data_IF_782486865846
#
_entry.id   IF_782486865846
#
_cell.length_a   1.000
_cell.length_b   1.000
_cell.length_c   1.000
_cell.angle_alpha   90.00
_cell.angle_beta   90.00
_cell.angle_gamma   90.00
#
_symmetry.space_group_name_H-M   'P 1'
#
loop_
_entity.id
_entity.type
_entity.pdbx_description
1 polymer ?
#
# COMPACT_ATOMS: atom_id res chain seq x y z
N UNK A 1 25.73 18.19 -18.56
CA UNK A 1 24.45 19.53 -18.47
C UNK A 1 23.36 18.12 -17.92
N UNK A 2 22.96 18.24 -17.01
CA UNK A 2 21.94 17.02 -16.13
C UNK A 2 20.92 17.78 -16.46
N UNK A 3 19.74 17.68 -16.83
CA UNK A 3 18.62 18.39 -17.52
C UNK A 3 17.68 17.69 -15.99
N UNK A 4 17.91 18.52 -14.98
CA UNK A 4 17.33 18.29 -13.85
C UNK A 4 16.01 19.57 -13.85
N UNK A 5 14.75 19.59 -13.75
CA UNK A 5 13.98 20.33 -13.42
C UNK A 5 12.89 20.03 -12.01
N UNK A 6 13.09 20.93 -11.55
CA UNK A 6 12.33 21.09 -9.77
C UNK A 6 10.97 21.52 -10.23
N UNK A 7 9.88 21.02 -9.16
CA UNK A 7 8.78 21.97 -9.77
C UNK A 7 7.74 21.87 -8.16
N UNK A 8 7.55 22.76 -7.73
CA UNK A 8 6.29 23.00 -6.60
C UNK A 8 5.20 22.80 -6.88
N UNK A 9 4.48 21.53 -6.05
CA UNK A 9 3.21 21.64 -6.19
C UNK A 9 2.80 21.29 -4.66
N UNK A 10 1.42 21.91 -4.96
CA UNK A 10 0.53 21.93 -3.84
C UNK A 10 -1.15 21.42 -4.36
N UNK A 11 -1.10 19.97 -3.78
CA UNK A 11 -2.83 18.90 -4.28
C UNK A 11 -3.12 18.93 -2.53
N UNK A 12 -4.47 19.31 -2.83
CA UNK A 12 -5.12 19.37 -1.28
C UNK A 12 -4.75 20.15 -0.44
N UNK A 13 -4.04 19.50 0.90
CA UNK A 13 -3.58 20.19 2.12
C UNK A 13 -2.06 20.04 1.88
N UNK A 14 -1.57 19.30 1.14
CA UNK A 14 -0.14 19.21 0.96
C UNK A 14 0.54 20.19 -0.40
N UNK A 15 2.47 19.91 0.17
CA UNK A 15 3.03 20.68 -0.67
C UNK A 15 3.87 19.99 -0.80
N UNK A 16 4.54 19.33 -2.25
CA UNK A 16 5.33 18.45 -2.58
C UNK A 16 6.68 19.17 -3.72
N UNK A 17 7.45 18.47 -4.17
CA UNK A 17 8.35 19.34 -4.99
C UNK A 17 8.63 17.54 -5.72
N UNK A 18 8.39 18.06 -7.21
CA UNK A 18 8.58 16.99 -8.14
C UNK A 18 10.31 17.14 -8.63
N UNK A 19 10.90 16.14 -8.72
CA UNK A 19 12.10 16.56 -9.28
C UNK A 19 12.16 15.26 -10.23
N UNK A 20 12.67 16.38 -12.05
CA UNK A 20 12.73 15.34 -13.17
C UNK A 20 14.08 15.24 -13.58
N UNK A 21 14.66 14.02 -14.01
CA UNK A 21 15.93 14.48 -14.25
C UNK A 21 16.22 13.66 -15.38
N UNK A 22 16.33 13.85 -16.26
CA UNK A 22 16.90 13.22 -17.69
C UNK A 22 18.50 12.98 -18.06
N UNK A 23 17.96 11.67 -18.28
CA UNK A 23 19.62 10.73 -18.35
C UNK A 23 19.97 11.07 -20.15
N UNK A 24 21.47 11.61 -20.29
CA UNK A 24 21.53 11.51 -21.39
C UNK A 24 22.61 10.22 -21.95
N UNK A 25 22.93 9.64 -23.08
CA UNK A 25 23.90 9.12 -23.67
C UNK A 25 25.26 9.96 -23.61
N UNK A 26 26.25 9.45 -23.01
CA UNK A 26 27.88 9.92 -23.43
C UNK A 26 27.59 11.08 -24.14
N UNK A 27 27.35 10.83 -25.46
CA UNK A 27 27.68 11.59 -26.98
C UNK A 27 25.81 12.90 -26.81
N UNK A 28 25.27 12.53 -25.87
CA UNK A 28 24.11 13.61 -25.42
C UNK A 28 23.53 13.17 -26.54
N UNK A 29 22.84 12.74 -27.42
CA UNK A 29 21.96 12.16 -28.45
C UNK A 29 20.62 11.59 -27.87
N UNK A 30 20.83 10.70 -27.18
CA UNK A 30 19.62 9.54 -27.08
C UNK A 30 19.41 9.75 -25.43
N UNK A 31 18.28 9.85 -24.80
CA UNK A 31 18.21 9.99 -23.67
C UNK A 31 17.81 8.46 -23.35
N UNK A 32 18.66 7.56 -22.54
CA UNK A 32 18.39 6.23 -22.27
C UNK A 32 17.51 6.03 -20.81
N UNK A 33 17.29 7.05 -20.33
CA UNK A 33 16.11 7.28 -18.84
C UNK A 33 15.83 8.29 -18.31
N UNK A 34 14.80 8.61 -17.79
CA UNK A 34 14.46 9.61 -17.35
C UNK A 34 13.66 9.24 -16.17
N UNK A 35 13.86 10.04 -15.05
CA UNK A 35 13.35 9.71 -13.56
C UNK A 35 12.68 10.77 -12.71
N UNK A 36 11.57 10.70 -12.05
CA UNK A 36 10.78 11.42 -11.88
C UNK A 36 10.03 11.44 -10.62
N UNK A 37 10.75 12.05 -9.22
CA UNK A 37 10.68 11.87 -7.99
C UNK A 37 9.43 12.70 -7.42
N UNK A 38 8.81 12.41 -6.29
CA UNK A 38 8.53 13.62 -6.06
C UNK A 38 8.49 13.22 -4.01
N UNK A 39 8.62 14.18 -3.30
CA UNK A 39 8.60 13.93 -1.79
C UNK A 39 8.31 15.33 -1.38
N UNK A 40 8.79 15.61 0.13
CA UNK A 40 9.07 16.84 0.82
C UNK A 40 10.51 17.31 1.12
N UNK A 41 10.60 17.40 2.32
CA UNK A 41 11.64 17.68 2.61
C UNK A 41 12.93 16.19 2.14
N UNK A 42 12.05 15.00 2.72
CA UNK A 42 12.51 13.99 1.56
C UNK A 42 12.11 13.80 0.09
N UNK A 43 13.35 14.33 -0.57
CA UNK A 43 12.67 14.71 -2.06
C UNK A 43 12.22 13.28 -3.24
N UNK A 44 12.92 12.06 -2.36
CA UNK A 44 12.59 10.52 -3.51
C UNK A 44 11.62 9.64 -2.62
N UNK A 45 10.61 10.42 -2.17
CA UNK A 45 9.51 9.13 -1.55
C UNK A 45 8.91 8.77 -2.68
N UNK A 46 8.65 9.02 -3.51
CA UNK A 46 7.97 8.11 -4.68
C UNK A 46 8.85 8.24 -5.68
N UNK A 47 9.60 7.07 -6.75
CA UNK A 47 10.07 7.25 -7.63
C UNK A 47 9.25 6.44 -9.03
N UNK A 48 9.31 6.97 -10.32
CA UNK A 48 8.87 6.76 -11.55
C UNK A 48 10.22 6.48 -12.63
N UNK A 49 10.49 5.73 -12.68
CA UNK A 49 11.88 5.45 -13.58
C UNK A 49 11.33 4.75 -14.86
N UNK A 50 11.23 6.14 -15.92
CA UNK A 50 11.14 5.88 -17.43
C UNK A 50 12.53 5.27 -18.26
N UNK A 51 12.17 4.36 -18.95
CA UNK A 51 13.43 3.35 -20.20
C UNK A 51 13.10 3.94 -21.54
N UNK A 52 14.19 4.11 -22.38
CA UNK A 52 13.60 5.22 -23.52
C UNK A 52 14.77 4.04 -24.38
N UNK A 53 13.90 4.06 -25.57
CA UNK A 53 14.89 3.40 -26.82
C UNK A 53 14.11 4.22 -28.07
N UNK A 54 15.60 4.73 -28.76
CA UNK A 54 15.23 5.54 -29.95
C UNK A 54 14.84 6.58 -29.66
N UNK A 55 14.47 7.48 -28.18
CA UNK A 55 14.33 8.50 -27.47
C UNK A 55 12.50 8.51 -27.59
N UNK A 56 12.62 7.26 -27.32
CA UNK A 56 10.61 6.98 -27.25
C UNK A 56 10.39 6.35 -25.76
N UNK A 57 9.80 6.25 -24.83
CA UNK A 57 9.64 5.80 -23.54
C UNK A 57 9.10 4.31 -24.38
N UNK A 58 9.71 3.70 -23.88
CA UNK A 58 9.17 1.72 -23.87
C UNK A 58 9.00 1.51 -22.66
N UNK A 59 9.20 1.90 -21.65
CA UNK A 59 9.02 0.97 -19.85
C UNK A 59 9.13 1.66 -19.07
N UNK A 60 8.01 1.85 -18.14
CA UNK A 60 8.33 2.66 -16.97
C UNK A 60 7.82 2.11 -15.91
N UNK A 61 8.62 2.22 -14.96
CA UNK A 61 8.86 1.64 -13.65
C UNK A 61 8.53 2.30 -11.68
N UNK A 62 8.10 1.95 -11.36
CA UNK A 62 7.73 2.18 -9.64
C UNK A 62 8.65 1.16 -8.59
N UNK A 63 9.75 1.87 -8.94
CA UNK A 63 10.57 0.71 -8.05
C UNK A 63 10.56 0.89 -6.27
N UNK A 64 10.49 2.09 -5.42
CA UNK A 64 10.20 2.35 -4.17
C UNK A 64 9.00 3.35 -4.05
N UNK A 65 8.57 3.48 -2.56
CA UNK A 65 7.45 3.86 -2.36
C UNK A 65 8.05 3.84 -0.83
N UNK A 66 7.68 5.81 -0.15
CA UNK A 66 8.27 5.82 1.34
C UNK A 66 7.30 6.42 1.45
N UNK A 67 6.56 6.20 2.71
CA UNK A 67 5.51 7.17 3.45
C UNK A 67 6.28 7.51 5.00
N UNK A 68 6.95 8.81 5.02
CA UNK A 68 7.43 9.36 5.60
C UNK A 68 6.75 10.89 5.62
N UNK A 69 6.29 11.23 7.37
CA UNK A 69 6.01 12.39 7.52
C UNK A 69 6.47 13.82 6.70
N UNK A 70 7.99 13.58 6.72
CA UNK A 70 8.76 13.97 5.82
C UNK A 70 8.50 14.41 4.45
N UNK A 71 7.58 13.70 3.83
CA UNK A 71 7.74 13.31 2.21
C UNK A 71 6.62 14.60 1.99
N UNK A 72 6.36 15.67 3.24
CA UNK A 72 5.60 17.20 2.28
C UNK A 72 6.28 18.19 3.37
N UNK A 73 6.03 19.36 2.60
CA UNK A 73 6.93 20.25 3.37
C UNK A 73 6.35 21.47 4.20
N UNK A 74 4.94 21.48 4.26
CA UNK A 74 4.19 22.58 4.83
C UNK A 74 3.51 21.45 6.32
N UNK A 75 3.39 20.18 5.97
CA UNK A 75 2.97 19.06 7.00
C UNK A 75 3.35 17.91 7.14
N UNK A 76 3.13 17.29 8.02
CA UNK A 76 2.93 16.23 8.52
C UNK A 76 2.29 15.03 7.18
N UNK A 77 3.07 13.97 6.25
CA UNK A 77 2.17 13.37 5.44
C UNK A 77 1.49 12.12 6.09
N UNK A 78 0.22 12.64 6.14
CA UNK A 78 -0.55 11.42 6.67
C UNK A 78 -0.39 10.06 5.72
N UNK A 79 -0.31 8.83 6.55
CA UNK A 79 -0.18 7.34 6.23
C UNK A 79 -1.40 7.36 5.63
N UNK A 80 -1.47 5.89 4.27
CA UNK A 80 -3.20 6.66 3.68
C UNK A 80 -3.18 7.95 2.78
N UNK A 81 -4.36 8.18 3.39
CA UNK A 81 -4.91 9.28 2.33
C UNK A 81 -3.47 10.15 1.60
N UNK A 82 -2.42 10.24 2.71
CA UNK A 82 -1.20 11.78 2.08
C UNK A 82 -0.67 10.97 0.95
N UNK A 83 -0.28 9.56 1.15
CA UNK A 83 0.66 8.51 0.00
C UNK A 83 -0.19 8.29 -1.25
N UNK A 84 -1.67 8.13 -0.76
CA UNK A 84 -2.49 8.18 -2.43
C UNK A 84 -2.55 9.24 -2.87
N UNK A 85 -2.59 10.60 -2.27
CA UNK A 85 -2.39 12.00 -2.60
C UNK A 85 -1.14 12.38 -3.95
N UNK A 86 -0.20 11.92 -3.14
CA UNK A 86 1.49 12.03 -3.20
C UNK A 86 1.58 11.13 -4.88
N UNK A 87 1.47 9.64 -4.64
CA UNK A 87 1.48 9.38 -5.66
C UNK A 87 0.57 9.45 -6.73
N UNK A 88 -0.86 9.42 -7.03
CA UNK A 88 -1.47 10.19 -8.07
C UNK A 88 -0.88 11.66 -8.78
N UNK A 89 -0.50 12.34 -7.77
CA UNK A 89 0.20 13.61 -8.19
C UNK A 89 1.24 13.54 -8.95
N UNK A 90 2.64 12.28 -8.76
CA UNK A 90 3.48 11.98 -9.24
C UNK A 90 3.00 11.60 -10.61
N UNK A 91 2.18 10.16 -10.65
CA UNK A 91 1.38 9.86 -11.71
C UNK A 91 0.84 10.22 -12.79
N UNK A 92 0.08 12.11 -12.26
CA UNK A 92 -0.21 12.41 -13.26
C UNK A 92 0.82 13.31 -13.71
N UNK A 93 1.20 14.16 -12.94
CA UNK A 93 2.78 14.75 -13.72
C UNK A 93 3.88 13.77 -14.88
N UNK A 94 3.85 12.43 -14.60
CA UNK A 94 4.57 11.90 -15.72
C UNK A 94 3.38 11.88 -16.70
N UNK A 95 2.19 11.20 -16.20
CA UNK A 95 1.33 11.62 -17.65
C UNK A 95 1.43 12.26 -18.69
N UNK A 96 1.74 13.68 -17.55
CA UNK A 96 1.47 15.00 -18.64
C UNK A 96 2.73 15.44 -19.75
N UNK A 97 3.45 14.47 -18.76
CA UNK A 97 5.00 15.16 -19.36
C UNK A 97 5.55 13.76 -20.49
N UNK A 98 4.31 13.33 -20.15
CA UNK A 98 4.77 11.97 -21.38
C UNK A 98 3.45 10.83 -21.79
N UNK A 99 2.34 11.80 -22.79
CA UNK A 99 0.96 11.15 -23.06
C UNK A 99 1.26 9.96 -23.80
N UNK A 100 2.11 9.45 -24.39
CA UNK A 100 2.20 8.40 -25.18
C UNK A 100 2.64 7.29 -24.16
N UNK A 101 2.38 7.31 -22.74
CA UNK A 101 2.84 6.23 -21.73
C UNK A 101 1.36 5.78 -21.40
N UNK A 102 1.33 4.45 -21.69
CA UNK A 102 0.37 3.46 -21.26
C UNK A 102 0.18 3.00 -20.12
N UNK A 103 1.37 2.84 -19.20
CA UNK A 103 1.18 2.30 -18.01
C UNK A 103 2.45 2.15 -17.21
N UNK A 104 2.28 2.17 -16.23
CA UNK A 104 3.71 2.13 -15.50
C UNK A 104 3.48 0.46 -14.45
N UNK A 105 4.70 -0.10 -14.17
CA UNK A 105 5.33 -1.94 -13.77
C UNK A 105 5.67 -1.67 -12.10
N UNK A 106 5.15 -2.02 -11.67
CA UNK A 106 5.36 -2.00 -10.39
C UNK A 106 5.53 -3.47 -9.93
N UNK A 107 6.01 -4.14 -8.44
CA UNK A 107 6.34 -5.12 -7.81
C UNK A 107 5.80 -4.27 -6.17
N UNK A 108 4.69 -5.31 -5.89
CA UNK A 108 3.89 -4.40 -4.68
C UNK A 108 4.53 -5.31 -3.46
N UNK A 109 5.83 -4.82 -2.88
CA UNK A 109 6.67 -4.66 -1.65
C UNK A 109 5.75 -4.12 -0.24
N UNK A 110 4.57 -3.14 -0.66
CA UNK A 110 4.00 -2.83 0.35
C UNK A 110 3.69 -3.37 1.62
N UNK A 111 4.26 -3.03 2.78
CA UNK A 111 3.81 -3.64 4.08
C UNK A 111 3.04 -2.72 5.11
N UNK A 112 2.59 -3.71 5.92
CA UNK A 112 2.01 -2.61 7.29
C UNK A 112 2.29 -3.08 8.33
N UNK A 113 2.88 -1.95 9.27
CA UNK A 113 3.03 -2.21 10.91
C UNK A 113 1.78 -2.38 11.46
N UNK A 114 1.83 -3.38 12.27
CA UNK A 114 0.74 -4.10 12.77
C UNK A 114 1.44 -4.12 14.10
N UNK A 115 1.91 -3.51 14.90
CA UNK A 115 2.36 -3.92 16.64
C UNK A 115 1.35 -4.13 17.89
N UNK A 116 1.11 -4.99 18.30
CA UNK A 116 0.38 -5.39 19.93
C UNK A 116 0.76 -4.06 20.93
N UNK A 117 -0.05 -3.83 21.35
CA UNK A 117 0.08 -3.16 22.74
C UNK A 117 0.95 -3.15 23.30
N UNK A 118 1.24 -5.07 23.48
CA UNK A 118 2.10 -5.94 24.47
C UNK A 118 3.51 -5.83 23.44
N UNK A 119 3.60 -6.42 22.29
CA UNK A 119 4.69 -5.83 21.91
C UNK A 119 5.16 -4.66 21.23
N UNK A 120 4.86 -3.31 21.92
CA UNK A 120 5.01 -2.38 21.97
C UNK A 120 6.14 -2.46 23.92
N UNK A 121 5.39 -2.57 24.74
CA UNK A 121 5.71 -2.67 26.42
C UNK A 121 6.91 -3.53 26.07
N UNK A 122 6.96 -4.54 25.77
CA UNK A 122 7.69 -5.89 25.95
C UNK A 122 9.48 -5.15 24.84
N UNK A 123 9.60 -4.36 24.41
CA UNK A 123 10.82 -3.34 23.64
C UNK A 123 11.49 -2.60 24.33
N UNK A 124 11.60 -2.85 25.99
CA UNK A 124 11.62 -1.50 26.81
C UNK A 124 12.89 -1.45 26.66
N UNK A 125 14.01 -1.97 26.92
CA UNK A 125 15.43 -1.84 27.36
C UNK A 125 16.76 -1.59 26.97
N UNK A 126 16.54 -1.74 25.05
CA UNK A 126 17.61 -1.45 24.49
C UNK A 126 16.88 -0.92 22.84
N UNK A 127 16.91 0.77 22.88
CA UNK A 127 15.79 0.90 21.92
C UNK A 127 16.86 1.65 20.65
N UNK A 128 16.96 0.20 19.81
CA UNK A 128 17.46 0.34 18.50
C UNK A 128 16.22 1.03 17.77
N UNK A 129 15.80 2.16 16.93
CA UNK A 129 14.62 2.83 16.37
C UNK A 129 14.20 1.74 15.21
N UNK A 130 12.89 1.08 15.33
CA UNK A 130 12.44 0.19 14.67
C UNK A 130 11.15 -0.83 15.46
N UNK A 131 9.91 -0.62 15.12
CA UNK A 131 9.04 -1.58 15.61
C UNK A 131 9.95 -2.94 15.32
N UNK A 132 10.24 -3.64 16.57
CA UNK A 132 10.42 -5.17 16.16
C UNK A 132 9.61 -6.09 15.49
N UNK A 133 8.12 -5.66 15.10
CA UNK A 133 6.77 -5.99 14.68
C UNK A 133 7.07 -6.75 13.96
N UNK A 134 6.62 -7.88 12.78
CA UNK A 134 6.71 -8.90 11.85
C UNK A 134 5.60 -7.51 11.37
N UNK A 135 6.09 -7.07 9.78
CA UNK A 135 5.50 -6.42 8.99
C UNK A 135 4.30 -6.90 8.34
N UNK A 136 3.53 -6.59 8.18
CA UNK A 136 2.57 -7.71 7.44
C UNK A 136 2.33 -7.00 5.94
N UNK A 137 1.95 -7.92 4.99
CA UNK A 137 2.10 -7.70 3.63
C UNK A 137 0.37 -6.78 3.13
N UNK A 138 0.81 -5.71 2.99
CA UNK A 138 -0.08 -4.82 2.65
C UNK A 138 -1.40 -4.91 1.62
N UNK A 139 -1.36 -5.96 1.09
CA UNK A 139 -1.92 -6.48 -0.32
C UNK A 139 -3.04 -7.81 0.17
N UNK A 140 -2.61 -8.76 0.73
CA UNK A 140 -3.29 -9.53 1.99
C UNK A 140 -3.93 -9.05 2.77
N UNK A 141 -3.41 -7.93 3.73
CA UNK A 141 -4.62 -7.24 4.58
C UNK A 141 -5.66 -6.43 4.10
N UNK A 142 -5.13 -5.88 2.58
CA UNK A 142 -6.40 -4.72 1.99
C UNK A 142 -7.39 -5.99 1.52
N UNK A 143 -6.92 -7.18 0.56
CA UNK A 143 -7.81 -7.71 -0.10
C UNK A 143 -8.71 -8.96 1.48
N UNK A 144 -8.82 -8.99 2.33
CA UNK A 144 -9.21 -9.56 3.62
C UNK A 144 -10.74 -8.46 4.15
N UNK A 145 -10.20 -7.23 4.17
CA UNK A 145 -11.33 -6.07 4.41
C UNK A 145 -11.68 -5.27 3.25
N UNK A 146 -11.18 -5.41 2.28
CA UNK A 146 -11.67 -4.27 1.07
C UNK A 146 -12.08 -5.19 -0.21
N UNK A 147 -11.87 -6.69 0.00
CA UNK A 147 -11.60 -7.28 -1.13
C UNK A 147 -10.83 -7.40 -2.49
N UNK A 148 -10.13 -6.01 -2.24
CA UNK A 148 -9.02 -5.84 -3.61
C UNK A 148 -7.42 -5.67 -2.79
N UNK A 149 -6.51 -5.58 -3.70
CA UNK A 149 -5.71 -5.04 -2.72
C UNK A 149 -5.68 -3.47 -3.01
N UNK A 150 -4.70 -3.09 -1.97
CA UNK A 150 -4.23 -1.20 -2.23
C UNK A 150 -3.90 -0.59 -3.06
N UNK A 151 -3.35 -1.64 -4.02
CA UNK A 151 -3.17 -0.38 -5.53
C UNK A 151 -4.37 -0.63 -6.49
N UNK A 152 -4.88 -1.50 -6.29
CA UNK A 152 -6.54 -1.80 -7.39
C UNK A 152 -7.55 -1.06 -6.44
N UNK A 153 -7.84 -0.93 -5.25
CA UNK A 153 -8.31 0.48 -4.85
C UNK A 153 -8.15 1.86 -4.96
N UNK A 154 -7.13 1.95 -5.24
CA UNK A 154 -7.00 3.42 -5.04
C UNK A 154 -6.03 4.01 -6.69
N UNK A 155 -5.51 2.88 -7.36
CA UNK A 155 -5.27 3.29 -8.69
C UNK A 155 -5.63 2.86 -9.83
N UNK A 156 -6.29 1.46 -9.72
CA UNK A 156 -7.16 0.75 -10.17
C UNK A 156 -5.60 0.14 -11.20
N UNK A 157 -5.13 -0.23 -10.09
CA UNK A 157 -3.52 -1.97 -10.70
C UNK A 157 -4.49 -3.16 -10.84
N UNK A 158 -3.55 -3.45 -12.40
CA UNK A 158 -4.23 -5.02 -12.23
C UNK A 158 -3.02 -5.67 -11.96
N UNK A 159 -2.65 -6.97 -12.47
CA UNK A 159 -1.55 -7.80 -12.51
C UNK A 159 -1.93 -7.85 -14.41
N UNK A 160 -0.13 -8.00 -15.13
CA UNK A 160 0.09 -7.79 -16.39
C UNK A 160 -0.53 -8.98 -16.67
N UNK A 161 -0.79 -10.06 -16.45
CA UNK A 161 -1.20 -11.21 -17.01
C UNK A 161 -2.60 -11.19 -16.50
N UNK A 162 -3.54 -10.94 -17.85
CA UNK A 162 -4.83 -10.54 -17.46
C UNK A 162 -6.03 -12.00 -17.38
N UNK A 163 -5.12 -13.21 -17.73
CA UNK A 163 -5.74 -14.25 -17.14
C UNK A 163 -5.36 -14.53 -15.82
N UNK A 164 -4.00 -14.13 -15.15
CA UNK A 164 -4.25 -14.59 -13.87
C UNK A 164 -5.02 -13.46 -12.96
N UNK A 165 -4.95 -12.63 -13.12
CA UNK A 165 -5.59 -11.24 -12.30
C UNK A 165 -7.16 -11.79 -12.65
N UNK A 166 -7.93 -12.72 -13.56
CA UNK A 166 -8.93 -12.78 -13.92
C UNK A 166 -8.95 -13.87 -12.72
N UNK A 167 -8.27 -14.83 -12.77
CA UNK A 167 -8.42 -16.29 -12.09
C UNK A 167 -8.50 -15.67 -10.35
N UNK A 168 -7.15 -14.64 -10.08
CA UNK A 168 -7.03 -13.80 -8.85
C UNK A 168 -8.39 -13.33 -7.89
N UNK A 169 -9.01 -12.50 -9.17
CA UNK A 169 -10.46 -11.58 -8.73
C UNK A 169 -11.39 -12.73 -8.70
N UNK A 170 -11.53 -14.01 -9.27
CA UNK A 170 -12.76 -14.85 -9.20
C UNK A 170 -12.05 -15.41 -8.51
N UNK A 171 -11.01 -16.50 -7.70
CA UNK A 171 -10.55 -16.42 -6.35
C UNK A 171 -11.23 -15.71 -5.15
N UNK A 172 -10.52 -14.45 -5.15
CA UNK A 172 -11.18 -13.32 -3.83
C UNK A 172 -12.39 -13.57 -4.01
N UNK A 173 -13.66 -13.28 -5.12
CA UNK A 173 -14.94 -13.27 -4.76
C UNK A 173 -15.43 -14.64 -4.34
N UNK A 174 -15.13 -15.95 -4.73
CA UNK A 174 -15.48 -17.31 -3.88
C UNK A 174 -14.86 -17.11 -2.73
N UNK A 175 -13.59 -17.09 -2.49
CA UNK A 175 -13.38 -17.54 -0.87
C UNK A 175 -14.09 -16.59 0.17
N UNK A 176 -13.96 -14.83 -0.40
CA UNK A 176 -14.54 -13.84 0.55
C UNK A 176 -16.30 -14.01 0.58
N UNK A 177 -17.02 -14.07 -0.60
CA UNK A 177 -18.53 -14.10 -0.73
C UNK A 177 -19.37 -15.50 -0.66
N UNK A 178 -18.59 -16.65 -1.03
CA UNK A 178 -19.56 -17.88 -1.21
C UNK A 178 -19.74 -18.38 0.45
N UNK A 179 -20.89 -18.74 0.99
CA UNK A 179 -21.24 -19.47 2.16
C UNK A 179 -21.17 -20.72 2.04
N UNK A 180 -20.87 -21.23 0.79
CA UNK A 180 -20.65 -22.45 0.41
C UNK A 180 -18.79 -22.52 1.51
N UNK A 181 -18.19 -22.17 0.49
CA UNK A 181 -16.40 -21.83 0.90
C UNK A 181 -16.43 -21.68 2.34
N UNK A 182 -17.01 -21.24 3.15
CA UNK A 182 -17.24 -20.70 5.13
C UNK A 182 -17.15 -22.14 5.22
N UNK A 183 -18.27 -22.45 4.63
CA UNK A 183 -19.21 -23.58 5.21
C UNK A 183 -18.54 -25.20 5.37
N UNK A 184 -17.66 -25.15 4.16
CA UNK A 184 -16.42 -26.21 3.51
C UNK A 184 -15.41 -26.26 4.57
N UNK A 185 -15.06 -25.12 5.33
CA UNK A 185 -13.64 -24.75 5.77
C UNK A 185 -14.13 -24.89 7.32
N UNK A 186 -14.53 -25.66 8.20
CA UNK A 186 -15.05 -25.69 9.66
C UNK A 186 -13.63 -24.60 10.65
N UNK A 187 -14.02 -24.57 11.41
CA UNK A 187 -13.21 -23.86 12.61
C UNK A 187 -12.13 -24.20 12.67
N UNK A 188 -12.05 -25.70 12.87
CA UNK A 188 -10.54 -26.76 13.49
C UNK A 188 -9.58 -26.59 12.16
N UNK A 189 -10.52 -26.93 10.87
CA UNK A 189 -9.52 -26.78 9.54
C UNK A 189 -9.08 -25.53 9.90
N UNK A 190 -9.98 -24.47 9.83
CA UNK A 190 -9.07 -22.72 9.65
C UNK A 190 -8.15 -22.48 10.61
N UNK A 191 -8.45 -22.84 12.17
CA UNK A 191 -7.32 -22.57 13.14
C UNK A 191 -6.52 -23.36 12.73
N UNK A 192 -6.50 -24.73 11.72
CA UNK A 192 -5.14 -25.47 11.70
C UNK A 192 -3.94 -25.00 10.90
N UNK A 193 -4.61 -23.89 9.87
CA UNK A 193 -3.81 -22.73 9.06
C UNK A 193 -2.49 -22.12 9.93
N UNK A 194 -2.82 -21.74 11.11
CA UNK A 194 -2.22 -21.23 11.74
C UNK A 194 -2.07 -21.26 13.39
N UNK A 195 -0.89 -20.75 14.38
CA UNK A 195 -0.49 -21.03 15.44
C UNK A 195 -0.94 -19.55 16.37
N UNK A 196 -1.79 -20.08 17.18
CA UNK A 196 -2.56 -18.82 17.89
C UNK A 196 -2.12 -19.17 19.63
N UNK A 197 -2.36 -18.00 20.63
CA UNK A 197 -2.60 -18.23 21.89
C UNK A 197 -4.46 -18.49 22.07
N UNK A 198 -4.67 -19.19 23.23
CA UNK A 198 -5.95 -19.95 23.38
C UNK A 198 -6.87 -18.52 23.66
N UNK A 199 -6.20 -17.23 24.02
CA UNK A 199 -7.42 -16.10 24.33
C UNK A 199 -8.01 -15.42 22.93
N UNK A 200 -6.52 -15.47 22.19
CA UNK A 200 -6.94 -15.21 20.63
C UNK A 200 -8.24 -16.18 20.11
N UNK A 201 -8.38 -17.24 20.05
CA UNK A 201 -8.76 -18.38 19.76
C UNK A 201 -10.13 -18.26 20.03
N UNK A 202 -10.37 -18.09 21.31
CA UNK A 202 -11.98 -18.15 21.55
C UNK A 202 -12.81 -16.51 21.07
N UNK A 203 -12.07 -15.47 20.85
CA UNK A 203 -11.97 -14.11 20.24
C UNK A 203 -12.83 -14.39 18.69
N UNK A 204 -11.79 -15.17 17.97
CA UNK A 204 -11.49 -15.65 16.54
C UNK A 204 -13.18 -16.49 16.37
N UNK A 205 -13.07 -17.06 17.08
CA UNK A 205 -14.07 -18.56 17.43
C UNK A 205 -15.92 -17.36 17.32
N UNK A 206 -16.31 -16.50 18.07
CA UNK A 206 -17.34 -16.12 18.24
C UNK A 206 -17.20 -14.95 16.92
N UNK A 207 -16.33 -14.69 16.35
CA UNK A 207 -16.53 -13.49 14.98
C UNK A 207 -16.53 -14.53 13.82
N UNK A 208 -16.02 -16.31 14.23
CA UNK A 208 -15.91 -16.63 12.95
C UNK A 208 -17.48 -17.78 12.67
N UNK A 209 -17.61 -18.13 14.07
CA UNK A 209 -19.54 -18.75 14.03
C UNK A 209 -20.20 -18.18 13.79
N UNK A 210 -20.82 -16.48 13.99
CA UNK A 210 -21.65 -15.75 13.76
C UNK A 210 -21.27 -14.72 12.42
N UNK A 211 -20.55 -15.39 11.68
CA UNK A 211 -20.51 -14.87 10.34
C UNK A 211 -21.13 -15.69 9.10
N UNK A 212 -21.86 -15.75 8.24
CA UNK A 212 -22.21 -16.41 6.75
C UNK A 212 -21.33 -16.63 5.84
N UNK A 213 -20.23 -15.77 5.56
CA UNK A 213 -18.79 -16.21 4.51
C UNK A 213 -17.94 -15.26 5.41
N UNK A 214 -16.63 -15.73 4.24
CA UNK A 214 -15.74 -14.87 5.47
C UNK A 214 -15.41 -13.53 4.95
N UNK A 215 -16.04 -12.87 4.45
CA UNK A 215 -16.29 -11.09 4.33
C UNK A 215 -16.70 -10.85 5.60
N UNK A 216 -18.27 -11.27 5.67
CA UNK A 216 -18.90 -11.19 7.03
C UNK A 216 -18.09 -11.19 8.20
N UNK A 217 -17.69 -12.57 8.33
CA UNK A 217 -16.17 -12.40 9.36
C UNK A 217 -15.06 -11.66 9.19
N UNK A 218 -14.63 -11.13 8.67
CA UNK A 218 -13.71 -10.08 8.63
C UNK A 218 -14.02 -8.94 8.70
N UNK A 219 -15.24 -8.47 8.51
CA UNK A 219 -15.77 -6.98 8.91
C UNK A 219 -16.57 -7.17 10.14
N UNK A 220 -16.70 -8.39 10.56
CA UNK A 220 -17.08 -8.13 12.13
C UNK A 220 -16.00 -8.22 12.89
N UNK A 221 -15.10 -8.24 12.53
CA UNK A 221 -13.51 -7.65 13.47
C UNK A 221 -13.59 -5.73 13.50
N UNK A 222 -13.72 -5.38 14.63
CA UNK A 222 -13.65 -3.82 14.78
C UNK A 222 -11.96 -3.56 14.35
N UNK A 223 -11.91 -2.53 13.79
CA UNK A 223 -11.31 -1.76 13.31
C UNK A 223 -9.65 -2.00 14.25
N UNK A 224 -9.67 -1.46 15.89
CA UNK A 224 -8.75 -1.43 16.53
C UNK A 224 -8.41 -2.77 16.60
N UNK A 225 -8.77 -3.98 16.13
CA UNK A 225 -8.51 -5.35 16.88
C UNK A 225 -8.19 -6.25 15.74
N UNK A 226 -8.31 -5.42 14.45
CA UNK A 226 -7.71 -6.28 13.06
C UNK A 226 -6.07 -6.89 13.17
N UNK A 227 -5.57 -5.83 13.25
CA UNK A 227 -3.83 -5.88 13.54
C UNK A 227 -3.38 -7.20 14.55
N UNK A 228 -4.20 -6.77 16.34
CA UNK A 228 -3.80 -8.16 16.71
C UNK A 228 -4.22 -9.73 15.98
N UNK A 229 -5.73 -9.30 16.10
CA UNK A 229 -6.37 -10.55 15.30
C UNK A 229 -5.52 -11.28 14.41
N UNK A 230 -5.06 -10.95 13.25
CA UNK A 230 -4.54 -10.85 11.77
C UNK A 230 -3.07 -11.34 11.72
N UNK A 231 -2.92 -10.33 12.25
CA UNK A 231 -1.54 -10.32 11.89
C UNK A 231 -0.47 -11.67 11.74
N UNK A 232 -0.77 -12.57 13.24
CA UNK A 232 0.15 -13.28 13.09
C UNK A 232 0.11 -14.58 12.32
N UNK A 233 -0.90 -14.69 11.16
CA UNK A 233 -1.82 -15.34 10.68
C UNK A 233 -1.78 -15.39 9.22
N UNK A 234 -2.31 -14.06 8.70
CA UNK A 234 -2.90 -13.82 7.65
C UNK A 234 -2.18 -13.87 6.55
N UNK A 235 -0.93 -13.78 6.61
CA UNK A 235 0.54 -14.35 5.34
C UNK A 235 -0.03 -15.49 5.11
N UNK A 236 0.23 -16.82 6.03
CA UNK A 236 0.00 -17.93 6.14
C UNK A 236 -1.38 -18.18 5.46
N UNK A 237 -2.13 -17.70 5.52
CA UNK A 237 -3.59 -18.18 5.30
C UNK A 237 -4.05 -17.46 3.53
N UNK A 238 -3.48 -16.31 3.13
CA UNK A 238 -3.97 -15.72 2.29
C UNK A 238 -2.86 -16.66 1.58
N UNK A 239 -1.79 -17.22 1.62
CA UNK A 239 -0.82 -17.50 0.66
C UNK A 239 -1.77 -19.12 0.33
N UNK A 240 -2.29 -19.69 1.61
CA UNK A 240 -3.43 -20.83 0.62
C UNK A 240 -4.34 -20.87 -0.17
N UNK A 241 -5.27 -19.86 0.61
CA UNK A 241 -6.14 -19.09 -0.23
C UNK A 241 -6.02 -19.04 -1.86
N UNK A 242 -5.01 -18.31 -1.54
CA UNK A 242 -4.46 -17.17 -3.26
C UNK A 242 -3.46 -18.03 -4.42
N UNK A 243 -3.16 -19.21 -3.61
CA UNK A 243 -2.34 -20.77 -4.30
C UNK A 243 -2.54 -20.29 -5.76
N UNK A 244 -0.99 -19.85 -6.63
CA UNK A 244 -0.88 -20.09 -8.01
C UNK A 244 -1.47 -18.99 -8.57
N UNK A 245 -2.66 -18.11 -8.29
CA UNK A 245 -3.48 -17.50 -8.15
C UNK A 245 -3.04 -15.86 -8.46
N UNK A 246 -2.24 -15.61 -7.30
CA UNK A 246 -1.64 -14.40 -6.87
C UNK A 246 -0.05 -13.87 -7.13
N UNK A 247 0.21 -13.18 -7.29
CA UNK A 247 1.86 -13.36 -7.44
C UNK A 247 1.75 -11.31 -6.82
N UNK A 248 2.56 -10.96 -6.09
CA UNK A 248 3.16 -9.16 -5.89
C UNK A 248 3.83 -9.05 -6.55
N UNK A 249 4.31 -9.79 -7.72
CA UNK A 249 5.27 -8.92 -9.08
C UNK A 249 4.76 -8.34 -10.45
N UNK A 250 5.04 -7.68 -11.21
CA UNK A 250 4.47 -7.46 -12.41
C UNK A 250 3.30 -6.67 -12.60
N UNK A 251 3.04 -5.86 -11.50
CA UNK A 251 1.50 -5.53 -11.78
C UNK A 251 1.59 -4.29 -12.71
N UNK A 252 0.70 -3.55 -12.87
CA UNK A 252 0.55 -2.37 -14.11
C UNK A 252 -0.68 -1.12 -13.28
N UNK A 253 -0.61 -0.07 -13.53
CA UNK A 253 -0.92 1.23 -12.97
C UNK A 253 -1.51 1.82 -14.88
N UNK A 254 -2.57 1.62 -15.32
CA UNK A 254 -2.99 2.39 -16.20
C UNK A 254 -3.21 4.03 -16.69
N UNK A 255 -2.96 4.27 -17.41
CA UNK A 255 -3.17 6.02 -18.23
C UNK A 255 -3.75 6.19 -18.83
N UNK A 256 -4.74 7.20 -19.15
CA UNK A 256 -4.79 7.96 -18.26
C UNK A 256 -5.43 7.88 -16.72
N UNK A 257 -4.59 7.75 -15.48
CA UNK A 257 -5.45 7.92 -14.15
C UNK A 257 -6.82 8.22 -13.73
N UNK A 258 -7.69 7.44 -13.73
CA UNK A 258 -9.54 7.60 -13.71
C UNK A 258 -9.29 9.17 -12.04
N UNK A 259 -8.75 10.27 -12.16
CA UNK A 259 -9.26 11.18 -11.13
C UNK A 259 -10.57 11.16 -10.54
N UNK A 260 -11.19 9.98 -10.09
CA UNK A 260 -12.04 10.03 -9.04
C UNK A 260 -11.89 10.80 -7.27
N UNK A 261 -12.15 11.52 -7.24
CA UNK A 261 -12.72 12.47 -6.20
C UNK A 261 -11.93 13.81 -5.84
N UNK A 262 -12.42 15.51 -6.39
CA UNK A 262 -11.74 16.09 -6.04
C UNK A 262 -12.88 17.36 -5.44
N UNK A 263 -14.13 16.62 -5.05
CA UNK A 263 -15.06 17.70 -5.31
C UNK A 263 -16.10 17.25 -3.90
N UNK A 264 -15.95 16.17 -2.94
CA UNK A 264 -16.69 16.04 -1.79
C UNK A 264 -16.30 17.51 -0.81
N UNK A 265 -16.72 18.35 -0.25
CA UNK A 265 -16.72 19.22 0.52
C UNK A 265 -16.35 19.15 2.03
N UNK A 266 -15.02 18.61 2.31
CA UNK A 266 -14.68 18.31 3.62
C UNK A 266 -15.75 19.50 4.90
N UNK A 267 -17.09 18.90 4.89
CA UNK A 267 -17.34 19.40 6.47
C UNK A 267 -16.38 19.59 7.36
N UNK A 268 -15.61 20.46 7.63
CA UNK A 268 -14.93 21.32 9.22
C UNK A 268 -15.62 20.46 10.44
N UNK A 269 -14.94 19.71 10.54
CA UNK A 269 -15.05 18.67 11.88
C UNK A 269 -14.29 19.53 13.09
N UNK A 270 -14.90 20.00 13.64
CA UNK A 270 -13.88 21.11 14.65
C UNK A 270 -13.28 20.07 15.60
N UNK A 271 -12.20 20.51 16.18
CA UNK A 271 -10.79 19.94 16.76
C UNK A 271 -11.46 18.98 17.59
N UNK A 272 -11.66 17.48 17.95
CA UNK A 272 -11.48 16.58 18.64
C UNK A 272 -10.28 15.79 18.37
N UNK A 273 -8.74 15.93 18.58
CA UNK A 273 -8.01 14.86 18.36
C UNK A 273 -8.63 13.48 18.37
N UNK A 274 -8.65 13.16 17.38
CA UNK A 274 -8.91 11.55 17.12
C UNK A 274 -7.71 10.83 17.60
N UNK A 275 -8.13 9.36 18.35
CA UNK A 275 -7.14 8.74 19.08
C UNK A 275 -6.91 7.94 17.77
N UNK A 276 -5.56 8.33 16.99
CA UNK A 276 -4.51 7.67 16.26
C UNK A 276 -3.79 6.33 16.94
N UNK A 277 -3.34 5.06 16.73
CA UNK A 277 -2.49 4.31 17.38
C UNK A 277 -1.64 4.58 16.42
N UNK A 278 -0.09 5.07 16.81
CA UNK A 278 0.76 5.13 16.48
C UNK A 278 1.95 5.36 17.30
N UNK A 279 2.81 4.57 17.78
CA UNK A 279 3.36 4.60 19.00
C UNK A 279 4.76 5.78 18.28
N UNK A 280 4.73 6.98 18.71
CA UNK A 280 5.86 7.78 18.47
C UNK A 280 7.34 7.75 18.87
N UNK A 281 8.24 7.51 18.01
CA UNK A 281 9.15 7.44 18.06
C UNK A 281 10.46 8.26 16.75
N UNK A 282 10.82 9.35 16.68
CA UNK A 282 11.48 10.17 16.46
C UNK A 282 12.41 9.28 15.02
N UNK A 283 12.55 9.70 13.85
CA UNK A 283 13.50 8.65 12.95
C UNK A 283 15.00 9.40 13.22
N UNK A 284 15.89 8.39 12.85
CA UNK A 284 17.21 8.69 12.32
C UNK A 284 17.89 7.62 11.61
N UNK A 285 17.67 7.85 10.55
CA UNK A 285 19.01 6.79 9.57
C UNK A 285 19.11 5.39 9.71
N UNK A 286 18.85 4.46 8.98
CA UNK A 286 19.75 3.86 8.02
C UNK A 286 18.62 2.84 7.32
N UNK A 287 18.47 2.92 6.02
CA UNK A 287 17.86 2.06 5.09
C UNK A 287 17.55 0.78 5.41
N UNK A 288 16.11 0.94 5.05
CA UNK A 288 15.50 -0.53 4.55
C UNK A 288 14.02 -0.02 3.92
N UNK A 289 13.78 -1.13 3.24
CA UNK A 289 12.41 -1.34 2.57
C UNK A 289 11.20 -0.54 3.39
N UNK A 290 10.50 0.24 3.23
CA UNK A 290 9.46 1.28 3.85
C UNK A 290 8.28 0.97 3.91
N UNK A 291 7.77 1.01 5.11
CA UNK A 291 6.24 0.74 5.97
C UNK A 291 5.13 1.40 5.60
N UNK A 292 4.11 1.01 5.83
CA UNK A 292 2.82 1.92 5.22
C UNK A 292 1.77 1.30 6.49
N UNK A 293 1.83 2.02 7.20
CA UNK A 293 0.77 2.29 8.21
C UNK A 293 -0.85 2.92 7.77
N UNK A 294 -1.88 2.21 7.66
CA UNK A 294 -3.32 2.31 7.11
C UNK A 294 -3.75 3.52 8.09
N UNK A 295 -4.59 4.46 7.56
CA UNK A 295 -5.22 5.71 8.64
C UNK A 295 -6.63 4.93 8.68
N UNK A 296 -7.08 5.25 10.03
CA UNK A 296 -8.84 4.87 10.50
C UNK A 296 -9.65 5.02 9.58
N UNK A 297 -9.50 5.61 8.63
CA UNK A 297 -10.18 6.18 7.66
C UNK A 297 -10.19 5.23 5.75
N UNK A 298 -9.00 4.76 6.23
CA UNK A 298 -8.51 4.28 5.24
C UNK A 298 -8.16 2.52 4.84
N UNK A 299 -8.83 2.08 6.23
CA UNK A 299 -9.35 0.56 6.97
C UNK A 299 -10.64 0.71 7.10
#
# INVERSE_FOLDING_TARGET
>A
MDGSKKITIRRGIYEFHIIDNTLFSRDKTEIYSRNFKIGGTYPDCVNVSIIYENNKPVDAIMPILLSDPECSYNRPLEKGAGAIIMIKTLLHYVYTELPTLTHIKFDDKSNIECATEDEIKRGSRFRKKGTHVKPIPLYYFSIIFNGQTWYEKHFNAKQKDEVRHQQYRTRVAEFLYSPEFKSNMHFDRFVSLFDKREDEMTEIYEYYNNANNFNDFFQSIPKQHRCRLVGSWIERFMKYILKDVFYNENWIIHFPLEMSGGNTPTKKKNGKTRKYYCPNGVITNNFPSKNICISQEDI
#
